data_IF_472548438286
#
_entry.id   IF_472548438286
#
_cell.length_a   1.000
_cell.length_b   1.000
_cell.length_c   1.000
_cell.angle_alpha   90.00
_cell.angle_beta   90.00
_cell.angle_gamma   90.00
#
_symmetry.space_group_name_H-M   'P 1'
#
loop_
_entity.id
_entity.type
_entity.pdbx_description
1 polymer ?
#
# COMPACT_ATOMS: atom_id res chain seq x y z
N UNK A 1 -27.34 8.12 27.38
CA UNK A 1 -26.04 8.44 26.61
C UNK A 1 -25.21 7.29 26.45
N UNK A 2 -25.33 6.22 26.88
CA UNK A 2 -24.03 5.40 26.69
C UNK A 2 -24.58 4.56 25.48
N UNK A 3 -24.25 4.97 24.32
CA UNK A 3 -24.45 3.82 23.09
C UNK A 3 -22.94 3.74 22.30
N UNK A 4 -22.50 4.80 22.43
CA UNK A 4 -20.74 4.71 21.90
C UNK A 4 -19.33 3.50 22.64
N UNK A 5 -19.89 3.69 23.84
CA UNK A 5 -18.57 2.80 24.55
C UNK A 5 -18.81 0.95 24.02
N UNK A 6 -19.68 0.57 24.17
CA UNK A 6 -19.92 -0.58 23.39
C UNK A 6 -19.41 -0.62 22.07
N UNK A 7 -19.58 0.08 21.01
CA UNK A 7 -19.09 -0.07 19.68
C UNK A 7 -17.52 0.33 19.83
N UNK A 8 -17.05 1.05 20.30
CA UNK A 8 -15.46 0.83 20.70
C UNK A 8 -14.86 -0.55 20.82
N UNK A 9 -16.08 -1.09 22.13
CA UNK A 9 -15.39 -2.41 22.46
C UNK A 9 -15.13 -3.25 21.84
N UNK A 10 -16.00 -3.12 20.35
CA UNK A 10 -16.06 -4.43 20.26
C UNK A 10 -15.24 -4.31 18.65
N UNK A 11 -14.87 -2.97 18.37
CA UNK A 11 -13.90 -2.45 17.35
C UNK A 11 -12.56 -2.57 17.54
N UNK A 12 -12.17 -2.55 18.84
CA UNK A 12 -10.80 -2.91 19.41
C UNK A 12 -10.43 -3.71 19.14
N UNK A 13 -10.74 -4.81 19.06
CA UNK A 13 -9.83 -6.13 18.64
C UNK A 13 -9.05 -6.33 17.18
N UNK A 14 -10.37 -5.54 16.02
CA UNK A 14 -10.23 -5.30 14.85
C UNK A 14 -8.95 -4.71 14.49
N UNK A 15 -8.85 -3.03 15.22
CA UNK A 15 -8.05 -1.78 15.30
C UNK A 15 -7.09 -2.77 15.13
N UNK A 16 -7.06 -3.50 16.78
CA UNK A 16 -5.45 -3.57 17.10
C UNK A 16 -4.76 -4.50 16.01
N UNK A 17 -5.44 -5.75 15.78
CA UNK A 17 -5.16 -6.51 13.99
C UNK A 17 -4.81 -5.59 13.23
N UNK A 18 -5.48 -4.90 12.44
CA UNK A 18 -5.19 -3.72 11.47
C UNK A 18 -3.72 -3.42 11.89
N UNK A 19 -3.60 -2.55 13.32
CA UNK A 19 -2.35 -1.74 13.46
C UNK A 19 -1.45 -2.06 13.49
N UNK A 20 -1.19 -3.30 13.98
CA UNK A 20 0.10 -4.50 14.31
C UNK A 20 0.28 -5.04 13.01
N UNK A 21 -0.76 -5.80 12.23
CA UNK A 21 -1.00 -6.63 11.35
C UNK A 21 -0.75 -5.83 10.03
N UNK A 22 -0.64 -4.47 9.86
CA UNK A 22 -0.57 -4.03 8.30
C UNK A 22 -0.07 -2.69 9.04
N UNK A 23 -0.33 -1.87 9.42
CA UNK A 23 0.10 -0.54 9.69
C UNK A 23 1.51 -0.56 10.35
N UNK A 24 1.82 -1.38 11.30
CA UNK A 24 3.22 -1.44 11.88
C UNK A 24 4.24 -1.52 10.83
N UNK A 25 4.10 -2.97 10.29
CA UNK A 25 4.95 -3.05 8.95
C UNK A 25 5.35 -2.38 8.00
N UNK A 26 4.02 -1.89 7.34
CA UNK A 26 3.87 -0.58 6.08
C UNK A 26 4.95 0.69 6.97
N UNK A 27 4.42 1.20 8.14
CA UNK A 27 5.43 1.99 8.50
C UNK A 27 6.39 2.05 8.69
N UNK A 28 7.28 0.28 8.91
CA UNK A 28 8.47 0.25 8.48
C UNK A 28 8.94 -0.18 7.27
N UNK A 29 8.28 -0.74 6.39
CA UNK A 29 8.53 -0.51 4.96
C UNK A 29 9.02 1.11 4.59
N UNK A 30 8.08 1.89 5.38
CA UNK A 30 8.24 3.94 4.82
C UNK A 30 9.64 3.81 5.45
N UNK A 31 10.32 3.57 6.60
CA UNK A 31 11.08 4.06 7.24
C UNK A 31 12.75 3.53 6.44
N UNK A 32 12.06 2.38 6.19
CA UNK A 32 13.53 1.80 5.90
C UNK A 32 13.31 2.14 4.09
N UNK A 33 12.59 2.93 3.48
CA UNK A 33 12.43 3.29 1.97
C UNK A 33 13.23 4.58 1.83
N UNK A 34 13.43 5.60 2.99
CA UNK A 34 13.63 6.91 3.18
C UNK A 34 15.22 6.40 3.87
N UNK A 35 15.64 5.41 4.10
CA UNK A 35 17.17 5.32 4.61
C UNK A 35 18.10 5.13 2.48
N UNK A 36 18.96 5.50 3.47
CA UNK A 36 20.30 4.98 2.18
C UNK A 36 20.08 3.39 1.57
N UNK A 37 19.71 3.24 0.42
CA UNK A 37 19.88 1.54 0.14
C UNK A 37 21.08 1.18 -0.32
N UNK A 38 21.58 0.31 0.46
CA UNK A 38 22.53 -0.81 0.56
C UNK A 38 22.76 -2.29 -0.13
N UNK A 39 23.09 -2.48 -1.62
CA UNK A 39 22.95 -3.67 -2.45
C UNK A 39 23.25 -4.72 -1.48
N UNK A 40 22.62 -6.19 -1.21
CA UNK A 40 23.12 -7.68 -0.88
C UNK A 40 22.46 -7.11 1.09
N UNK A 41 21.75 -6.35 1.30
CA UNK A 41 21.63 -6.25 2.53
C UNK A 41 19.69 -6.67 2.36
N UNK A 42 19.10 -7.12 3.64
CA UNK A 42 17.59 -7.33 3.61
C UNK A 42 17.70 -5.65 4.42
N UNK A 43 17.00 -4.93 3.98
CA UNK A 43 16.94 -3.52 5.14
C UNK A 43 17.94 -2.39 4.81
N UNK A 44 17.83 -1.55 4.90
CA UNK A 44 19.10 -0.50 4.90
C UNK A 44 20.00 -0.62 6.31
N UNK A 45 21.47 -0.25 6.43
CA UNK A 45 22.27 -0.54 7.55
C UNK A 45 21.55 0.33 8.39
N UNK A 46 22.31 0.01 9.73
CA UNK A 46 21.26 0.69 11.21
C UNK A 46 21.51 2.07 11.16
N UNK A 47 22.70 2.67 10.85
CA UNK A 47 22.79 4.01 10.78
C UNK A 47 22.90 4.83 9.49
N UNK A 48 22.70 3.94 8.48
CA UNK A 48 22.23 4.65 7.46
C UNK A 48 21.58 5.47 7.61
N UNK A 49 21.56 7.08 6.61
CA UNK A 49 20.82 8.33 6.57
C UNK A 49 20.15 8.46 5.57
N UNK A 50 19.44 9.31 6.16
CA UNK A 50 17.78 9.39 5.44
C UNK A 50 18.47 10.27 4.24
N UNK A 51 17.16 10.04 2.66
CA UNK A 51 17.88 10.32 1.56
C UNK A 51 15.92 9.96 0.96
N UNK A 52 16.48 10.96 0.02
CA UNK A 52 15.15 10.63 -1.18
C UNK A 52 15.56 10.05 -2.70
N UNK A 53 17.24 10.16 -2.25
CA UNK A 53 18.01 9.40 -3.65
C UNK A 53 17.30 7.81 -4.12
N UNK A 54 16.80 7.16 -3.28
CA UNK A 54 16.29 6.06 -3.74
C UNK A 54 14.81 5.84 -4.80
N UNK A 55 14.31 7.30 -4.63
CA UNK A 55 13.05 7.44 -5.35
C UNK A 55 13.09 8.02 -6.79
N UNK A 56 14.49 8.20 -7.06
CA UNK A 56 15.25 8.92 -8.50
C UNK A 56 14.87 7.44 -9.28
N UNK A 57 15.24 6.29 -8.92
CA UNK A 57 15.52 4.89 -9.66
C UNK A 57 14.04 4.86 -10.37
N UNK A 58 12.56 5.25 -9.09
CA UNK A 58 11.51 4.97 -10.02
C UNK A 58 11.46 5.81 -11.35
N UNK A 59 11.83 7.06 -11.89
CA UNK A 59 12.01 7.75 -13.07
C UNK A 59 13.11 6.72 -14.14
N UNK A 60 13.39 6.14 -13.56
CA UNK A 60 14.60 5.17 -14.47
C UNK A 60 13.21 4.83 -16.15
N UNK A 61 13.45 4.49 -16.92
CA UNK A 61 12.76 4.14 -18.06
C UNK A 61 12.14 2.99 -17.74
N UNK A 62 13.05 1.73 -17.73
CA UNK A 62 12.59 0.51 -17.27
C UNK A 62 11.32 0.35 -16.02
N UNK A 63 11.59 0.81 -15.35
CA UNK A 63 10.63 1.46 -14.22
C UNK A 63 9.69 2.21 -14.45
N UNK A 64 9.78 3.04 -14.99
CA UNK A 64 8.68 4.16 -15.74
C UNK A 64 7.64 2.97 -16.79
N UNK A 65 8.03 2.54 -17.55
CA UNK A 65 7.06 1.45 -18.01
C UNK A 65 6.70 0.04 -17.62
N UNK A 66 6.82 -0.57 -16.66
CA UNK A 66 6.35 -0.97 -15.80
C UNK A 66 5.18 -0.64 -14.98
N UNK A 67 5.67 0.96 -14.62
CA UNK A 67 4.32 1.39 -13.96
C UNK A 67 3.18 1.86 -14.73
N UNK A 68 3.39 2.08 -16.26
CA UNK A 68 2.16 2.57 -16.70
C UNK A 68 1.48 1.35 -17.38
N UNK A 69 2.37 0.17 -17.56
CA UNK A 69 1.49 -1.00 -18.23
C UNK A 69 0.80 -1.56 -16.83
N UNK A 70 1.07 -1.35 -15.86
CA UNK A 70 0.55 -1.75 -14.45
C UNK A 70 -0.51 -0.78 -14.02
N UNK A 71 -0.71 0.20 -14.63
CA UNK A 71 -2.26 1.55 -14.38
C UNK A 71 -2.91 1.22 -15.48
N UNK A 72 -2.43 0.80 -16.76
CA UNK A 72 -3.31 0.68 -17.77
C UNK A 72 -4.13 -0.10 -17.52
N UNK A 73 -3.38 -1.49 -17.08
CA UNK A 73 -4.33 -2.43 -17.05
C UNK A 73 -5.05 -2.70 -15.78
N UNK A 74 -4.74 -2.03 -15.23
CA UNK A 74 -5.82 -1.99 -13.55
C UNK A 74 -6.68 -0.69 -14.15
N UNK A 75 -6.69 0.28 -14.47
CA UNK A 75 -7.85 0.81 -15.38
C UNK A 75 -9.02 0.00 -16.56
N UNK A 76 -7.73 -0.48 -17.32
CA UNK A 76 -8.52 -1.15 -18.27
C UNK A 76 -9.72 -2.63 -17.52
N UNK A 77 -9.41 -3.52 -16.78
CA UNK A 77 -10.13 -4.08 -15.74
C UNK A 77 -10.68 -3.59 -15.28
N UNK A 78 -10.74 -2.59 -14.61
CA UNK A 78 -11.94 -1.68 -13.86
C UNK A 78 -12.80 -1.28 -14.44
N UNK A 79 -12.47 -0.86 -15.07
CA UNK A 79 -13.72 -0.72 -16.17
C UNK A 79 -14.48 -1.81 -17.32
N UNK A 80 -14.03 -2.66 -17.16
CA UNK A 80 -14.53 -3.75 -18.28
C UNK A 80 -15.18 -4.58 -17.00
N UNK A 81 -14.70 -4.48 -16.47
CA UNK A 81 -15.22 -5.17 -14.91
C UNK A 81 -16.68 -4.19 -14.28
N UNK A 82 -16.62 -2.89 -14.29
CA UNK A 82 -17.85 -2.05 -14.40
C UNK A 82 -18.63 -2.32 -14.88
N UNK A 83 -18.35 -2.46 -16.61
CA UNK A 83 -19.33 -2.63 -17.31
C UNK A 83 -19.86 -3.61 -17.49
N UNK A 84 -19.39 -4.79 -17.29
CA UNK A 84 -19.74 -6.08 -17.16
C UNK A 84 -20.79 -6.53 -16.28
N UNK A 85 -20.35 -6.43 -14.76
CA UNK A 85 -21.01 -7.00 -13.36
C UNK A 85 -21.58 -6.26 -12.97
N UNK A 86 -21.69 -4.51 -13.22
CA UNK A 86 -22.79 -3.40 -13.15
C UNK A 86 -24.12 -3.86 -13.56
N UNK A 87 -24.16 -4.24 -15.04
CA UNK A 87 -25.55 -5.01 -15.62
C UNK A 87 -26.26 -5.81 -14.48
N UNK A 88 -25.04 -7.11 -14.68
CA UNK A 88 -25.63 -8.51 -14.17
C UNK A 88 -26.28 -7.67 -12.09
N UNK A 89 -25.25 -6.90 -11.75
CA UNK A 89 -25.90 -7.04 -10.39
C UNK A 89 -27.34 -6.38 -10.70
N UNK A 90 -27.40 -5.30 -11.04
CA UNK A 90 -28.53 -4.50 -11.44
C UNK A 90 -29.75 -5.49 -11.50
N UNK A 91 -30.00 -6.67 -12.02
CA UNK A 91 -30.43 -7.75 -12.87
C UNK A 91 -30.71 -8.39 -11.65
N UNK A 92 -30.20 -8.59 -10.91
CA UNK A 92 -30.31 -9.65 -9.51
C UNK A 92 -30.47 -8.73 -8.26
#
# INVERSE_FOLDING_TARGET
MIKNRSSWVLLTPGIILFLVLLVAPITNILDESLRLFEPGRIGAAKDAPYTLFNYIELIDPAYFFYLYETFRFGIICSLVSLIIAFPIAYTI
#
